data_IF_001306471700
#
_entry.id   IF_001306471700
#
_cell.length_a   1.000
_cell.length_b   1.000
_cell.length_c   1.000
_cell.angle_alpha   90.00
_cell.angle_beta   90.00
_cell.angle_gamma   90.00
#
_symmetry.space_group_name_H-M   'P 1'
#
loop_
_entity.id
_entity.type
_entity.pdbx_description
1 polymer ?
#
# COMPACT_ATOMS: atom_id res chain seq x y z
N UNK A 1 2.15 -11.34 -14.36
CA UNK A 1 2.63 -10.77 -13.28
C UNK A 1 1.70 -9.69 -13.03
N UNK A 2 1.83 -8.48 -14.17
CA UNK A 2 1.40 -7.08 -14.12
C UNK A 2 -0.33 -7.37 -13.71
N UNK A 3 -1.13 -8.15 -14.21
CA UNK A 3 -2.45 -8.04 -13.80
C UNK A 3 -2.47 -8.61 -12.37
N UNK A 4 -2.25 -9.37 -11.42
CA UNK A 4 -2.09 -9.65 -9.82
C UNK A 4 -1.52 -9.13 -9.18
N UNK A 5 -0.01 -8.17 -9.68
CA UNK A 5 0.37 -7.47 -9.04
C UNK A 5 -0.36 -5.75 -8.90
N UNK A 6 -1.01 -5.63 -9.69
CA UNK A 6 -1.78 -4.30 -10.14
C UNK A 6 -3.04 -4.32 -9.06
N UNK A 7 -3.56 -5.81 -9.16
CA UNK A 7 -4.38 -6.03 -8.46
C UNK A 7 -4.13 -5.91 -6.79
N UNK A 8 -2.74 -6.71 -6.75
CA UNK A 8 -2.63 -6.31 -5.15
C UNK A 8 -2.33 -5.10 -5.08
N UNK A 9 -1.69 -3.99 -5.40
CA UNK A 9 -1.29 -3.01 -5.35
C UNK A 9 -2.24 -1.73 -5.27
N UNK A 10 -3.15 -1.85 -5.76
CA UNK A 10 -5.15 -1.22 -5.58
C UNK A 10 -5.92 -1.50 -4.31
N UNK A 11 -5.68 -2.97 -3.94
CA UNK A 11 -5.67 -3.61 -3.08
C UNK A 11 -4.77 -2.49 -1.51
N UNK A 12 -4.03 -2.80 -1.49
CA UNK A 12 -2.98 -2.32 -0.63
C UNK A 12 -3.01 -0.99 -0.74
N UNK A 13 -3.21 -0.23 -1.62
CA UNK A 13 -2.60 0.91 -1.50
C UNK A 13 -4.20 2.35 -1.22
N UNK A 14 -5.11 1.47 -1.60
CA UNK A 14 -6.24 1.68 -0.59
C UNK A 14 -6.54 1.62 0.75
N UNK A 15 -6.16 0.46 1.15
CA UNK A 15 -6.42 0.21 2.17
C UNK A 15 -5.74 1.01 3.21
N UNK A 16 -3.95 0.97 2.71
CA UNK A 16 -2.75 1.78 3.32
C UNK A 16 -3.52 3.43 3.34
N UNK A 17 -3.98 3.66 2.42
CA UNK A 17 -4.55 5.19 1.89
C UNK A 17 -5.53 5.49 3.63
N UNK A 18 -6.31 4.46 3.29
CA UNK A 18 -7.68 4.89 4.46
C UNK A 18 -7.15 4.75 6.04
N UNK A 19 -6.64 3.44 5.79
CA UNK A 19 -6.02 3.17 7.17
C UNK A 19 -5.15 4.15 7.68
N UNK A 20 -4.53 5.60 6.68
CA UNK A 20 -3.38 6.20 7.25
C UNK A 20 -4.16 7.72 7.45
N UNK A 21 -4.94 7.54 7.18
CA UNK A 21 -6.51 8.94 7.13
C UNK A 21 -7.00 8.60 8.35
N UNK A 22 -7.86 7.56 8.58
CA UNK A 22 -9.36 7.15 9.34
C UNK A 22 -9.12 6.03 10.34
N UNK A 23 -7.73 5.05 10.38
CA UNK A 23 -7.69 4.50 11.14
C UNK A 23 -6.78 4.84 12.92
N UNK A 24 -7.44 3.94 13.77
CA UNK A 24 -6.41 4.22 15.01
C UNK A 24 -5.58 4.38 15.12
N UNK A 25 -4.37 4.90 15.71
CA UNK A 25 -3.71 5.59 16.23
C UNK A 25 -2.26 4.12 15.90
N UNK A 26 -2.50 2.76 16.47
CA UNK A 26 -1.77 1.49 15.99
C UNK A 26 -1.88 1.50 14.78
N UNK A 27 -3.22 1.59 13.91
CA UNK A 27 -3.25 1.39 12.52
C UNK A 27 -3.25 1.88 11.63
N UNK A 28 -2.68 3.40 11.95
CA UNK A 28 -2.41 4.61 10.88
C UNK A 28 -0.59 4.49 11.04
N UNK A 29 -0.08 3.85 12.38
CA UNK A 29 1.07 3.50 12.75
C UNK A 29 1.84 2.50 11.34
N UNK A 30 1.51 1.39 11.71
CA UNK A 30 1.61 0.26 10.85
C UNK A 30 1.70 0.79 9.45
N UNK A 31 0.68 1.35 9.13
CA UNK A 31 0.22 1.91 7.85
C UNK A 31 0.96 2.48 7.36
N UNK A 32 1.85 3.45 7.99
CA UNK A 32 2.66 4.56 7.91
C UNK A 32 4.01 3.73 7.80
N UNK A 33 4.69 3.22 8.64
CA UNK A 33 5.79 1.94 8.90
C UNK A 33 5.84 1.47 7.19
N UNK A 34 4.85 0.46 6.99
CA UNK A 34 4.95 -0.11 5.75
C UNK A 34 4.66 1.19 4.50
N UNK A 35 4.39 2.25 4.02
CA UNK A 35 4.59 2.79 2.66
C UNK A 35 6.00 3.67 3.10
N UNK A 36 6.38 3.72 4.31
CA UNK A 36 7.48 4.24 3.98
C UNK A 36 8.81 3.37 3.95
N UNK A 37 9.10 2.08 4.68
CA UNK A 37 9.87 0.79 4.14
C UNK A 37 9.84 0.55 2.60
N UNK A 38 8.12 0.43 2.32
CA UNK A 38 8.39 0.05 1.13
C UNK A 38 8.61 1.02 -0.02
N UNK A 39 8.44 2.76 0.12
CA UNK A 39 8.89 3.66 -0.56
C UNK A 39 10.50 4.14 -0.47
N UNK A 40 10.91 4.17 0.83
CA UNK A 40 12.09 4.40 1.13
C UNK A 40 13.11 3.25 0.96
N UNK A 41 12.50 1.64 -0.08
CA UNK A 41 13.72 0.71 -0.11
C UNK A 41 13.54 0.78 -1.87
N UNK A 42 14.57 0.22 -2.40
CA UNK A 42 14.43 -0.14 -3.75
C UNK A 42 14.02 -1.72 -4.02
N UNK A 43 12.46 -1.34 -5.35
CA UNK A 43 12.13 -2.77 -5.42
C UNK A 43 13.38 -3.94 -5.85
N UNK A 44 14.25 -3.63 -6.20
CA UNK A 44 15.58 -4.43 -6.81
C UNK A 44 15.79 -4.96 -5.17
N UNK A 45 15.97 -4.60 -4.36
CA UNK A 45 16.44 -4.70 -3.01
C UNK A 45 15.13 -5.52 -2.63
N UNK A 46 13.72 -5.53 -2.66
CA UNK A 46 12.88 -5.90 -2.06
C UNK A 46 12.64 -7.62 -2.71
N UNK A 47 12.56 -7.29 -3.88
CA UNK A 47 12.58 -8.54 -4.66
C UNK A 47 13.84 -9.98 -4.57
N UNK A 48 15.32 -9.36 -4.31
CA UNK A 48 15.93 -10.10 -3.58
C UNK A 48 15.95 -10.72 -2.11
N UNK A 49 15.48 -9.47 -1.32
CA UNK A 49 15.04 -9.97 -0.04
C UNK A 49 14.80 -11.16 0.34
N UNK A 50 13.11 -10.94 -0.62
CA UNK A 50 12.27 -11.81 -0.82
C UNK A 50 12.59 -13.51 -1.38
N UNK A 51 13.39 -13.15 -2.23
CA UNK A 51 13.86 -14.35 -3.17
C UNK A 51 14.62 -15.49 -2.12
N UNK A 52 16.08 -14.45 -1.94
CA UNK A 52 17.08 -14.77 -1.05
C UNK A 52 17.36 -15.44 0.17
N UNK A 53 16.49 -14.25 1.04
CA UNK A 53 16.55 -14.14 2.44
C UNK A 53 15.44 -14.93 2.90
N UNK A 54 14.18 -15.28 2.59
CA UNK A 54 13.17 -15.79 3.06
C UNK A 54 13.20 -16.93 2.77
N UNK A 55 13.79 -17.73 2.30
CA UNK A 55 14.07 -19.12 2.11
C UNK A 55 14.64 -19.51 3.94
N UNK A 56 15.83 -18.76 4.38
CA UNK A 56 16.68 -19.20 5.44
C UNK A 56 15.75 -19.38 6.54
N UNK A 57 14.61 -18.63 6.64
CA UNK A 57 13.26 -18.72 7.53
C UNK A 57 12.36 -19.81 7.07
N UNK A 58 12.83 -20.86 5.96
CA UNK A 58 12.20 -21.59 5.75
C UNK A 58 10.83 -21.77 5.02
N UNK A 59 10.57 -20.50 4.48
CA UNK A 59 9.48 -20.07 3.30
C UNK A 59 10.29 -19.86 2.21
N UNK A 60 9.99 -20.83 1.14
CA UNK A 60 9.88 -20.93 -0.47
C UNK A 60 8.97 -20.83 -0.86
N UNK A 61 9.34 -19.40 -1.95
CA UNK A 61 8.26 -18.74 -2.69
C UNK A 61 8.95 -18.91 -4.21
N UNK A 62 7.87 -19.29 -4.90
CA UNK A 62 8.23 -19.12 -6.71
C UNK A 62 8.31 -17.76 -7.26
N UNK A 63 9.22 -17.93 -8.10
CA UNK A 63 9.87 -16.34 -8.54
C UNK A 63 9.04 -15.48 -8.92
N UNK A 64 7.74 -16.37 -9.73
CA UNK A 64 6.44 -15.39 -9.87
C UNK A 64 5.97 -14.89 -8.95
N UNK A 65 5.57 -15.98 -7.76
CA UNK A 65 4.79 -15.30 -6.56
C UNK A 65 5.66 -14.37 -5.99
N UNK A 66 7.07 -14.03 -5.51
CA UNK A 66 8.16 -13.02 -5.42
C UNK A 66 7.71 -11.52 -6.12
N UNK A 67 7.76 -12.19 -7.48
CA UNK A 67 7.85 -10.90 -8.15
C UNK A 67 6.60 -10.10 -7.86
N UNK A 68 5.27 -10.69 -7.60
CA UNK A 68 3.89 -10.14 -7.66
C UNK A 68 3.93 -9.37 -6.37
N UNK A 69 4.06 -10.20 -5.32
CA UNK A 69 4.14 -9.53 -3.95
C UNK A 69 5.32 -8.35 -4.35
N UNK A 70 6.57 -8.23 -4.21
CA UNK A 70 7.62 -7.30 -4.14
C UNK A 70 6.91 -6.15 -4.95
N UNK A 71 6.39 -6.49 -6.43
CA UNK A 71 5.93 -5.31 -7.08
C UNK A 71 5.00 -4.73 -6.32
N UNK A 72 3.97 -5.77 -6.19
CA UNK A 72 2.62 -5.28 -5.78
C UNK A 72 2.53 -4.51 -4.76
N UNK A 73 3.51 -5.17 -3.27
CA UNK A 73 3.30 -3.94 -2.41
C UNK A 73 4.19 -2.72 -3.03
N UNK A 74 5.25 -2.84 -3.53
CA UNK A 74 5.94 -1.52 -3.45
C UNK A 74 4.87 -0.25 -4.44
N UNK A 75 4.51 -0.89 -6.11
CA UNK A 75 3.64 0.12 -6.36
C UNK A 75 2.49 0.43 -5.26
N UNK A 76 1.89 -0.57 -4.18
CA UNK A 76 0.60 -0.12 -3.67
C UNK A 76 1.31 0.60 -2.39
N UNK A 77 2.37 0.91 -1.97
CA UNK A 77 2.86 1.85 -1.56
C UNK A 77 2.77 3.36 -1.88
N UNK A 78 3.21 3.48 -3.16
CA UNK A 78 2.88 4.64 -3.72
C UNK A 78 1.90 4.81 -3.74
N UNK A 79 1.41 3.80 -4.39
CA UNK A 79 -0.78 4.03 -4.92
C UNK A 79 -1.36 4.85 -3.79
N UNK A 80 -1.24 4.14 -2.39
CA UNK A 80 -1.85 4.91 -0.95
C UNK A 80 -1.19 6.23 -1.12
N UNK A 81 -0.29 6.83 -1.57
CA UNK A 81 -0.44 8.35 -1.83
C UNK A 81 -0.99 9.03 -2.82
N UNK A 82 -0.87 8.50 -3.93
CA UNK A 82 -2.21 9.00 -4.86
C UNK A 82 -3.47 8.81 -4.26
N UNK A 83 -4.29 8.14 -3.79
CA UNK A 83 -5.41 7.56 -3.27
C UNK A 83 -5.45 8.86 -2.37
N UNK A 84 -4.74 8.80 -1.17
CA UNK A 84 -4.68 9.99 0.00
C UNK A 84 -4.57 11.13 -0.88
N UNK A 85 -4.15 11.48 -2.01
CA UNK A 85 -3.61 13.09 -2.48
C UNK A 85 -5.21 12.66 -3.54
N UNK A 86 -5.55 12.48 -3.66
CA UNK A 86 -7.12 11.89 -4.46
C UNK A 86 -8.18 12.08 -3.60
N UNK A 87 -8.44 12.16 -2.28
CA UNK A 87 -9.17 12.30 -1.51
C UNK A 87 -9.04 13.76 -0.92
N UNK A 88 -7.74 14.14 -0.68
CA UNK A 88 -8.02 14.97 -0.14
C UNK A 88 -7.98 16.58 -1.11
N UNK A 89 -7.52 15.96 -2.87
CA UNK A 89 -8.30 17.13 -3.38
C UNK A 89 -9.45 17.56 -3.66
N UNK A 90 -10.64 17.05 -2.70
CA UNK A 90 -11.90 17.08 -3.04
C UNK A 90 -12.39 18.09 -2.23
N UNK A 91 -13.10 19.59 -2.68
CA UNK A 91 -12.99 20.46 -2.17
C UNK A 91 -14.19 20.68 -0.28
N UNK A 92 -13.68 20.97 0.29
CA UNK A 92 -14.12 21.03 1.41
C UNK A 92 -15.91 21.09 1.49
N UNK A 93 -16.39 22.13 0.85
CA UNK A 93 -17.60 22.44 0.49
C UNK A 93 -18.42 21.13 0.58
N UNK A 94 -17.79 19.96 -0.08
CA UNK A 94 -18.76 18.83 -0.51
C UNK A 94 -18.82 18.11 0.62
N UNK A 95 -17.75 17.80 1.64
CA UNK A 95 -18.04 17.59 3.09
C UNK A 95 -18.94 17.91 3.63
N UNK A 96 -18.73 19.23 3.59
CA UNK A 96 -19.98 20.27 4.42
C UNK A 96 -21.31 20.32 3.88
N UNK A 97 -21.51 19.77 2.64
CA UNK A 97 -22.85 19.45 2.12
C UNK A 97 -23.42 18.42 2.60
N UNK A 98 -22.64 16.92 2.97
CA UNK A 98 -22.87 15.58 2.80
C UNK A 98 -23.29 15.74 4.41
N UNK A 99 -22.31 16.48 5.45
CA UNK A 99 -22.52 16.27 6.63
C UNK A 99 -23.97 17.05 7.28
N UNK A 100 -24.63 18.49 6.45
CA UNK A 100 -25.65 19.25 6.34
C UNK A 100 -26.81 17.94 5.87
N UNK A 101 -26.47 17.39 4.68
CA UNK A 101 -27.19 16.67 4.59
C UNK A 101 -27.65 15.22 5.54
N UNK A 102 -26.62 15.05 6.90
CA UNK A 102 -27.06 13.82 7.29
C UNK A 102 -26.47 12.75 6.60
N UNK A 103 -25.56 12.61 5.72
CA UNK A 103 -25.23 11.87 4.49
C UNK A 103 -23.79 10.75 5.15
#
# INVERSE_FOLDING_TARGET
IAILGSLLAIVMGVLAALARMYGPAPLRWLATVYVEIFRGTSALVQLFWLFFVLPQFGVTLDAFLVAVLALGLNVGAYGSEVVRGAIQSVARGQWEACTALNM
#
